data_IF_445011239904
#
_entry.id   IF_445011239904
#
_cell.length_a   1.000
_cell.length_b   1.000
_cell.length_c   1.000
_cell.angle_alpha   90.00
_cell.angle_beta   90.00
_cell.angle_gamma   90.00
#
_symmetry.space_group_name_H-M   'P 1'
#
loop_
_entity.id
_entity.type
_entity.pdbx_description
1 polymer ?
#
# COMPACT_ATOMS: atom_id res chain seq x y z
N UNK A 1 -13.34 -4.14 -8.07
CA UNK A 1 -11.69 -4.27 -7.94
C UNK A 1 -11.49 -5.78 -7.80
N UNK A 2 -10.51 -6.46 -7.70
CA UNK A 2 -10.24 -7.67 -7.27
C UNK A 2 -8.28 -7.59 -7.08
N UNK A 3 -8.02 -8.07 -6.14
CA UNK A 3 -6.38 -7.86 -5.22
C UNK A 3 -5.64 -9.36 -6.19
N UNK A 4 -4.80 -8.76 -6.35
CA UNK A 4 -4.00 -10.33 -7.02
C UNK A 4 -2.99 -10.32 -6.56
N UNK A 5 -1.96 -9.63 -5.90
CA UNK A 5 -0.60 -9.77 -5.01
C UNK A 5 -0.46 -8.37 -4.27
N UNK A 6 0.51 -8.69 -2.85
CA UNK A 6 0.79 -7.92 -2.35
C UNK A 6 2.06 -8.32 -2.01
N UNK A 7 3.08 -7.27 -1.96
CA UNK A 7 4.52 -7.30 -1.83
C UNK A 7 4.76 -6.88 -0.11
N UNK A 8 4.66 -6.73 0.67
CA UNK A 8 5.42 -5.84 2.13
C UNK A 8 6.61 -6.08 2.34
N UNK A 9 7.45 -4.82 2.37
CA UNK A 9 8.93 -5.02 2.71
C UNK A 9 8.76 -3.94 4.48
N UNK A 10 9.16 -4.19 5.18
CA UNK A 10 9.72 -3.59 6.70
C UNK A 10 8.26 -2.61 6.93
N UNK A 11 7.34 -3.06 7.01
CA UNK A 11 6.21 -2.72 7.62
C UNK A 11 5.53 -3.49 8.78
N UNK A 12 5.72 -2.90 10.36
CA UNK A 12 5.07 -3.08 11.58
C UNK A 12 6.07 -5.08 11.19
N UNK A 13 5.41 -6.12 11.29
CA UNK A 13 6.40 -7.17 11.83
C UNK A 13 7.01 -8.13 11.34
N UNK A 14 6.11 -7.36 9.56
CA UNK A 14 6.90 -8.02 8.37
C UNK A 14 7.89 -7.23 7.90
N UNK A 15 9.11 -8.24 7.83
CA UNK A 15 10.30 -7.96 7.04
C UNK A 15 10.67 -7.79 6.11
N UNK A 16 10.04 -8.62 4.69
CA UNK A 16 9.46 -9.04 3.84
C UNK A 16 8.27 -10.39 3.74
N UNK A 17 7.17 -9.88 2.54
CA UNK A 17 6.55 -11.00 2.88
C UNK A 17 5.65 -10.98 1.20
N UNK A 18 5.89 -11.81 0.47
CA UNK A 18 4.92 -11.52 -0.71
C UNK A 18 3.41 -13.10 -0.91
N UNK A 19 2.30 -12.00 -0.74
CA UNK A 19 0.97 -12.72 -0.91
C UNK A 19 0.69 -12.53 -1.86
N UNK A 20 -0.09 -13.86 -2.48
CA UNK A 20 -0.91 -14.27 -4.34
C UNK A 20 -2.17 -13.94 -3.25
N UNK A 21 -3.05 -13.31 -3.87
CA UNK A 21 -4.54 -13.50 -3.66
C UNK A 21 -5.01 -14.41 -4.59
N UNK A 22 -6.12 -15.76 -4.13
CA UNK A 22 -6.87 -16.78 -4.83
C UNK A 22 -8.13 -15.90 -5.42
N UNK A 23 -8.56 -16.55 -6.32
CA UNK A 23 -9.91 -16.31 -6.42
C UNK A 23 -11.16 -16.29 -5.09
N UNK A 24 -11.96 -15.78 -5.23
CA UNK A 24 -12.91 -16.73 -4.17
C UNK A 24 -12.76 -16.15 -2.32
N UNK A 25 -12.65 -16.99 -1.80
CA UNK A 25 -12.68 -16.64 0.04
C UNK A 25 -11.39 -17.02 0.18
N UNK A 26 -10.80 -15.80 0.91
CA UNK A 26 -9.23 -15.67 1.50
C UNK A 26 -9.48 -15.89 3.35
N UNK A 27 -8.95 -16.54 3.68
CA UNK A 27 -8.95 -16.58 5.70
C UNK A 27 -7.48 -16.28 5.78
N UNK A 28 -7.51 -15.46 6.61
CA UNK A 28 -6.05 -14.75 7.51
C UNK A 28 -6.22 -15.35 8.32
N UNK A 29 -5.72 -17.17 8.84
CA UNK A 29 -5.50 -17.40 10.29
C UNK A 29 -4.12 -17.09 10.90
N UNK A 30 -4.25 -17.09 12.20
CA UNK A 30 -3.38 -17.02 13.17
C UNK A 30 -3.15 -16.39 14.43
N UNK A 31 -2.18 -16.53 15.29
CA UNK A 31 -2.47 -15.65 16.50
C UNK A 31 -2.59 -14.63 17.15
N UNK A 32 -2.87 -14.16 18.35
CA UNK A 32 -2.96 -12.41 18.56
C UNK A 32 -1.70 -12.33 18.52
N UNK A 33 -1.58 -11.09 17.63
CA UNK A 33 -0.53 -10.61 17.10
C UNK A 33 0.61 -10.74 16.29
N UNK A 34 0.11 -11.79 14.86
CA UNK A 34 0.56 -13.03 14.04
C UNK A 34 0.79 -11.61 13.05
N UNK A 35 0.19 -10.52 12.94
CA UNK A 35 0.61 -9.56 11.86
C UNK A 35 -1.19 -9.56 10.67
N UNK A 36 -1.93 -10.28 11.06
CA UNK A 36 -3.10 -10.71 9.83
C UNK A 36 -3.46 -9.31 9.20
N UNK A 37 -4.07 -8.12 10.59
CA UNK A 37 -4.38 -6.84 10.41
C UNK A 37 -3.16 -6.05 10.02
N UNK A 38 -2.07 -6.40 9.86
CA UNK A 38 -0.84 -5.58 9.02
C UNK A 38 -1.39 -6.12 7.64
N UNK A 39 -1.66 -6.84 6.82
CA UNK A 39 -1.72 -7.35 5.81
C UNK A 39 -2.49 -6.22 5.36
N UNK A 40 -3.87 -6.47 5.92
CA UNK A 40 -5.04 -5.31 5.26
C UNK A 40 -4.53 -3.77 5.26
N UNK A 41 -3.81 -3.64 6.72
CA UNK A 41 -3.41 -2.39 6.76
C UNK A 41 -2.42 -2.04 5.78
N UNK A 42 -2.09 -2.51 4.98
CA UNK A 42 -0.63 -2.51 3.58
C UNK A 42 -1.45 -2.32 2.66
N UNK A 43 -2.52 -2.95 2.57
CA UNK A 43 -3.48 -3.21 1.47
C UNK A 43 -3.81 -1.56 1.25
N UNK A 44 -4.42 -0.90 2.67
CA UNK A 44 -5.17 0.29 2.81
C UNK A 44 -3.79 1.43 2.35
N UNK A 45 -2.69 1.32 2.93
CA UNK A 45 -1.91 1.79 2.91
C UNK A 45 -1.54 2.24 1.28
N UNK A 46 -0.86 1.03 0.34
CA UNK A 46 -0.87 1.21 -0.77
C UNK A 46 -1.94 2.03 -1.50
N UNK A 47 -3.22 1.98 -1.16
CA UNK A 47 -4.46 2.54 -2.05
C UNK A 47 -4.51 3.72 -1.40
N UNK A 48 -4.06 4.32 -0.33
CA UNK A 48 -4.93 5.39 -0.03
C UNK A 48 -4.30 6.42 0.51
N UNK A 49 -2.99 6.17 1.05
CA UNK A 49 -1.73 6.36 1.96
C UNK A 49 -2.43 6.12 3.31
N UNK A 50 -1.07 7.06 4.09
CA UNK A 50 -1.50 7.14 5.56
C UNK A 50 -3.02 7.30 6.21
N UNK A 51 -3.70 7.99 5.34
CA UNK A 51 -5.02 8.13 6.06
C UNK A 51 -4.91 8.81 7.52
N UNK A 52 -5.76 8.67 8.15
CA UNK A 52 -5.58 9.43 10.01
C UNK A 52 -4.25 8.21 10.85
N UNK A 53 -3.74 7.17 9.89
CA UNK A 53 -2.62 6.99 10.42
C UNK A 53 -1.48 7.36 10.63
N UNK A 54 -0.48 7.45 12.25
CA UNK A 54 0.77 7.90 12.10
C UNK A 54 1.54 7.00 11.10
N UNK A 55 2.59 7.49 9.77
CA UNK A 55 3.48 7.11 9.43
C UNK A 55 4.87 6.24 10.60
N UNK A 56 4.99 6.59 11.66
CA UNK A 56 5.85 5.96 12.57
C UNK A 56 4.92 4.51 12.97
N UNK A 57 3.98 4.24 12.90
CA UNK A 57 2.97 3.66 13.03
C UNK A 57 2.87 1.90 12.12
N UNK A 58 3.74 2.46 10.95
CA UNK A 58 3.18 1.53 9.89
C UNK A 58 5.20 1.16 9.52
N UNK A 59 5.83 1.88 9.20
CA UNK A 59 6.98 1.75 9.44
C UNK A 59 7.74 0.66 10.42
N UNK A 60 8.56 -0.05 9.98
CA UNK A 60 9.28 -1.07 10.99
C UNK A 60 10.15 -0.55 12.11
N UNK A 61 9.81 -0.22 13.49
CA UNK A 61 11.18 0.34 14.30
C UNK A 61 12.45 0.27 13.98
N UNK A 62 13.14 -1.01 13.48
CA UNK A 62 13.93 -1.32 12.96
C UNK A 62 14.57 -0.67 11.56
N UNK A 63 13.46 0.01 10.50
CA UNK A 63 14.01 0.15 9.66
C UNK A 63 14.07 1.54 9.53
N UNK A 64 15.21 1.80 8.35
CA UNK A 64 15.11 2.99 7.70
C UNK A 64 14.06 3.76 6.89
N UNK A 65 14.04 2.39 6.07
CA UNK A 65 13.03 2.15 4.82
C UNK A 65 11.78 1.00 4.91
N UNK A 66 10.99 1.19 4.37
CA UNK A 66 9.79 0.17 4.12
C UNK A 66 8.60 0.20 3.08
N UNK A 67 8.67 -0.70 2.35
CA UNK A 67 7.57 -0.45 0.90
C UNK A 67 6.27 -1.58 1.00
N UNK A 68 4.95 -1.05 0.40
CA UNK A 68 4.02 -1.90 -0.10
C UNK A 68 4.33 -1.51 -1.53
N UNK A 69 4.15 -2.77 -2.46
CA UNK A 69 3.47 -2.89 -3.50
C UNK A 69 2.13 -3.76 -4.28
N UNK A 70 0.89 -3.08 -4.13
CA UNK A 70 -0.02 -3.72 -4.91
C UNK A 70 -0.72 -4.22 -6.22
N UNK A 71 -0.71 -5.24 -6.35
CA UNK A 71 -1.16 -5.59 -7.58
C UNK A 71 -2.62 -5.52 -7.49
N UNK A 72 -3.66 -5.13 -7.98
CA UNK A 72 -5.26 -5.21 -8.33
C UNK A 72 -5.71 -5.01 -9.98
N UNK A 73 -6.48 -5.05 -10.16
CA UNK A 73 -7.64 -5.35 -11.17
C UNK A 73 -8.74 -4.13 -10.89
N UNK A 74 -9.16 -3.61 -12.07
CA UNK A 74 -10.68 -3.02 -12.12
C UNK A 74 -10.88 -3.41 -13.52
N UNK A 75 -12.28 -3.28 -13.78
CA UNK A 75 -12.12 -3.17 -15.37
C UNK A 75 -11.45 -4.26 -16.01
N UNK A 76 -11.39 -5.25 -15.55
CA UNK A 76 -10.05 -6.14 -16.37
C UNK A 76 -8.65 -5.15 -16.66
N UNK A 77 -8.39 -4.11 -16.18
CA UNK A 77 -7.48 -3.83 -16.54
C UNK A 77 -6.41 -4.17 -15.24
N UNK A 78 -5.11 -4.33 -15.36
CA UNK A 78 -4.26 -4.39 -14.03
C UNK A 78 -3.43 -2.92 -14.19
N UNK A 79 -3.22 -2.96 -12.56
CA UNK A 79 -2.35 -1.84 -12.18
C UNK A 79 -1.87 -2.15 -11.13
N UNK A 80 -0.60 -1.53 -10.42
CA UNK A 80 0.27 -2.18 -9.80
C UNK A 80 0.97 -0.84 -8.79
N UNK A 81 0.88 -0.60 -7.68
CA UNK A 81 1.07 0.89 -7.12
C UNK A 81 2.15 0.61 -6.10
N UNK A 82 3.32 1.12 -6.25
CA UNK A 82 4.46 1.41 -4.69
C UNK A 82 4.04 2.26 -3.78
N UNK A 83 3.71 2.25 -2.63
CA UNK A 83 3.90 3.57 -1.51
C UNK A 83 5.49 2.63 -0.67
N UNK A 84 6.17 4.34 -0.34
CA UNK A 84 7.26 3.88 0.15
C UNK A 84 7.28 5.17 1.63
N UNK A 85 7.42 4.44 2.51
CA UNK A 85 7.99 5.46 3.99
C UNK A 85 9.29 5.35 4.44
N UNK A 86 10.01 6.41 4.80
CA UNK A 86 11.53 6.32 4.67
C UNK A 86 11.62 6.98 6.07
N UNK A 87 12.23 6.77 6.90
CA UNK A 87 12.89 7.56 8.31
C UNK A 87 13.87 8.69 8.20
N UNK A 88 13.70 10.17 8.53
CA UNK A 88 14.79 10.58 8.92
C UNK A 88 14.59 11.33 10.20
N UNK A 89 15.83 11.50 10.40
CA UNK A 89 15.94 12.10 12.04
C UNK A 89 14.73 11.73 12.96
N UNK A 90 14.70 10.51 12.95
CA UNK A 90 13.23 10.14 13.64
C UNK A 90 12.24 10.35 13.69
N UNK A 91 11.90 11.02 12.16
CA UNK A 91 10.42 11.15 11.87
C UNK A 91 10.15 9.92 10.71
N UNK A 92 9.03 9.89 10.94
CA UNK A 92 8.88 8.87 9.41
C UNK A 92 7.71 9.47 8.11
N UNK A 93 8.11 9.94 6.91
CA UNK A 93 7.11 10.44 6.16
C UNK A 93 6.90 9.44 4.88
N UNK A 94 6.18 9.54 4.24
CA UNK A 94 6.22 9.16 2.98
C UNK A 94 7.07 8.99 2.23
N UNK A 95 7.65 8.78 1.11
CA UNK A 95 8.86 9.03 0.21
C UNK A 95 7.95 8.90 -1.36
N UNK A 96 7.80 9.85 -1.44
CA UNK A 96 7.37 10.00 -3.05
C UNK A 96 8.54 9.79 -4.21
N UNK A 97 10.03 9.59 -3.96
CA UNK A 97 11.03 9.76 -5.25
C UNK A 97 10.30 7.84 -5.40
N UNK A 98 10.53 7.48 -4.15
CA UNK A 98 10.63 5.90 -4.24
C UNK A 98 8.62 5.36 -4.41
N UNK A 99 7.81 6.05 -5.22
CA UNK A 99 6.38 5.58 -4.64
C UNK A 99 6.08 6.38 -5.87
N UNK A 100 5.06 5.02 -7.18
CA UNK A 100 4.73 4.93 -8.22
C UNK A 100 3.70 4.51 -8.63
N UNK A 101 2.75 4.54 -9.56
CA UNK A 101 1.69 3.73 -10.54
C UNK A 101 1.91 3.51 -12.11
N UNK A 102 1.76 1.97 -11.96
CA UNK A 102 2.11 1.71 -13.29
C UNK A 102 0.50 0.84 -13.19
N UNK A 103 0.98 1.45 -14.92
CA UNK A 103 -0.63 1.35 -15.39
C UNK A 103 -0.04 0.59 -17.23
N UNK A 104 -0.79 -0.39 -17.54
CA UNK A 104 -0.28 -1.43 -18.54
C UNK A 104 2.01 -1.05 -18.51
N UNK A 105 2.07 -0.73 -19.77
CA UNK A 105 3.76 -0.70 -19.66
C UNK A 105 4.55 0.71 -19.47
N UNK A 106 3.55 1.51 -18.55
CA UNK A 106 4.16 2.69 -17.90
C UNK A 106 4.40 3.18 -16.52
N UNK A 107 5.33 3.55 -15.75
CA UNK A 107 5.43 3.73 -14.78
C UNK A 107 5.64 4.67 -14.02
N UNK A 108 3.98 5.89 -13.63
CA UNK A 108 4.54 7.29 -12.76
C UNK A 108 4.65 7.26 -11.57
N UNK A 109 5.60 8.49 -11.63
CA UNK A 109 6.50 8.16 -10.36
C UNK A 109 5.40 9.67 -9.95
N UNK A 110 4.72 9.52 -8.45
CA UNK A 110 3.48 10.32 -8.33
C UNK A 110 3.47 10.78 -6.55
N UNK A 111 3.16 11.73 -6.13
CA UNK A 111 3.56 12.20 -5.06
C UNK A 111 2.12 11.32 -4.03
N UNK A 112 2.30 11.29 -3.19
CA UNK A 112 1.00 10.75 -2.44
C UNK A 112 -0.38 11.07 -2.23
N UNK A 113 -0.27 12.42 -2.57
CA UNK A 113 -1.54 13.00 -3.09
C UNK A 113 -2.57 12.43 -4.36
N UNK A 114 -1.57 12.63 -5.05
CA UNK A 114 -1.84 12.65 -6.68
C UNK A 114 -1.59 10.90 -6.72
N UNK A 115 -0.97 10.13 -5.99
CA UNK A 115 -1.22 8.50 -5.83
C UNK A 115 -2.40 8.35 -5.45
N UNK A 116 -3.07 8.83 -4.42
CA UNK A 116 -4.40 8.82 -3.41
C UNK A 116 -5.26 8.85 -5.03
N UNK A 117 -5.47 10.38 -5.47
CA UNK A 117 -6.31 11.06 -6.00
C UNK A 117 -6.29 9.97 -7.87
N UNK A 118 -5.24 9.26 -7.93
CA UNK A 118 -4.98 8.36 -9.36
C UNK A 118 -5.79 7.01 -8.98
N UNK A 119 -5.73 6.59 -8.06
CA UNK A 119 -6.61 5.24 -7.20
C UNK A 119 -7.97 5.56 -7.15
N UNK A 120 -8.54 6.65 -6.65
CA UNK A 120 -9.71 7.15 -6.54
C UNK A 120 -10.69 7.41 -7.74
N UNK A 121 -9.78 7.75 -9.11
CA UNK A 121 -10.29 7.86 -10.22
C UNK A 121 -10.57 6.11 -10.74
N UNK A 122 -9.37 5.70 -10.72
CA UNK A 122 -9.37 4.31 -11.01
C UNK A 122 -10.63 3.31 -10.49
N UNK A 123 -10.81 3.53 -9.20
CA UNK A 123 -12.05 3.10 -8.30
C UNK A 123 -12.79 3.61 -8.59
N UNK A 124 -13.37 4.37 -9.34
CA UNK A 124 -14.72 5.21 -9.75
C UNK A 124 -15.60 5.78 -8.52
N UNK A 125 -14.55 6.13 -7.47
CA UNK A 125 -14.70 6.44 -6.16
C UNK A 125 -15.21 8.18 -6.16
N UNK A 126 -16.52 8.81 -6.33
CA UNK A 126 -16.99 9.99 -6.18
C UNK A 126 -17.13 9.89 -4.93
N UNK A 127 -15.81 10.88 -4.51
CA UNK A 127 -15.47 11.35 -3.02
C UNK A 127 -15.49 12.88 -3.75
N UNK A 128 -16.31 13.79 -2.89
CA UNK A 128 -15.90 15.20 -2.89
C UNK A 128 -14.39 15.40 -2.75
N UNK A 129 -13.61 16.54 -3.41
CA UNK A 129 -12.63 16.69 -3.13
C UNK A 129 -12.19 17.64 -1.80
N UNK A 130 -13.18 17.78 -1.30
CA UNK A 130 -12.90 18.01 0.66
C UNK A 130 -13.43 17.26 1.18
N UNK A 131 -13.10 17.32 2.56
CA UNK A 131 -14.05 17.07 3.53
C UNK A 131 -15.23 17.65 4.16
#
# INVERSE_FOLDING_TARGET
MLLNSIIIDSIRSYTHEEIIFPRGISLFEGDIGSGKSTILMAIEFALFGLGSQKAESLLSKKSESGYVILEFSVDEEKYEIKRTLKRKNSTVNQDPKNSWIKIGDSTEPLSPSELKQRVLQILKFNEPAEP
#
